data_IF_918137909229
#
_entry.id   IF_918137909229
#
_cell.length_a   1.000
_cell.length_b   1.000
_cell.length_c   1.000
_cell.angle_alpha   90.00
_cell.angle_beta   90.00
_cell.angle_gamma   90.00
#
_symmetry.space_group_name_H-M   'P 1'
#
loop_
_entity.id
_entity.type
_entity.pdbx_description
1 polymer ?
#
# COMPACT_ATOMS: atom_id res chain seq x y z
N UNK A 1 6.60 12.35 24.06
CA UNK A 1 7.35 12.01 22.89
C UNK A 1 7.48 10.27 23.01
N UNK A 2 6.91 9.72 21.54
CA UNK A 2 7.12 7.82 21.57
C UNK A 2 8.65 7.50 21.60
N UNK A 3 9.00 6.52 21.90
CA UNK A 3 10.05 6.16 21.92
C UNK A 3 10.48 5.50 20.66
N UNK A 4 9.14 5.51 19.72
CA UNK A 4 9.37 5.29 18.42
C UNK A 4 9.64 6.50 17.17
N UNK A 5 9.62 7.79 17.81
CA UNK A 5 9.97 8.93 16.77
C UNK A 5 11.52 8.73 16.51
N UNK A 6 12.06 8.95 17.16
CA UNK A 6 14.00 8.63 16.80
C UNK A 6 14.04 7.39 16.09
N UNK A 7 13.37 6.35 15.85
CA UNK A 7 13.71 5.28 15.35
C UNK A 7 12.22 5.12 13.92
N UNK A 8 12.11 6.35 13.38
CA UNK A 8 10.47 6.75 12.01
C UNK A 8 11.63 7.37 10.91
N UNK A 9 11.58 7.06 9.61
CA UNK A 9 12.19 7.31 8.71
C UNK A 9 10.92 8.14 8.26
N UNK A 10 10.79 9.13 7.43
CA UNK A 10 9.71 9.48 6.55
C UNK A 10 10.44 9.64 5.44
N UNK A 11 9.87 8.56 4.23
CA UNK A 11 10.97 8.47 2.97
C UNK A 11 9.98 9.79 1.91
N UNK A 12 10.69 10.70 1.45
CA UNK A 12 9.72 11.28 1.12
C UNK A 12 11.26 11.49 -0.59
N UNK A 13 10.27 10.41 -1.80
CA UNK A 13 10.72 10.86 -3.34
C UNK A 13 10.72 12.17 -3.52
N UNK A 14 11.75 12.81 -4.72
CA UNK A 14 11.49 13.72 -5.56
C UNK A 14 12.34 13.63 -6.83
N UNK A 15 11.59 14.05 -7.47
CA UNK A 15 11.89 14.65 -8.92
C UNK A 15 11.53 16.33 -9.53
N UNK A 16 12.26 17.07 -9.62
CA UNK A 16 11.98 18.59 -9.78
C UNK A 16 10.76 19.00 -8.87
N UNK A 17 11.51 18.89 -7.33
CA UNK A 17 10.57 19.34 -6.38
C UNK A 17 11.50 20.40 -5.42
N UNK A 18 12.28 21.04 -6.64
CA UNK A 18 13.46 22.16 -5.57
C UNK A 18 12.27 23.33 -4.92
N UNK A 19 11.13 23.37 -5.11
CA UNK A 19 10.19 24.67 -4.50
C UNK A 19 9.72 23.98 -3.28
N UNK A 20 9.41 22.62 -3.25
CA UNK A 20 8.50 21.53 -2.55
C UNK A 20 9.51 21.63 -1.37
N UNK A 21 10.81 20.79 -1.51
CA UNK A 21 11.38 20.43 -0.63
C UNK A 21 11.70 21.66 0.58
N UNK A 22 12.35 22.31 0.60
CA UNK A 22 12.24 23.31 2.06
C UNK A 22 10.88 23.29 2.19
N UNK A 23 9.44 23.58 1.87
CA UNK A 23 8.96 23.43 2.42
C UNK A 23 7.75 22.02 3.60
N UNK A 24 8.36 21.12 2.31
CA UNK A 24 8.18 19.96 3.32
C UNK A 24 9.13 19.50 4.70
N UNK A 25 10.50 19.55 4.04
CA UNK A 25 11.32 18.67 5.21
C UNK A 25 11.26 19.58 6.50
N UNK A 26 10.91 21.48 5.91
CA UNK A 26 10.79 22.39 7.30
C UNK A 26 9.43 21.86 8.20
N UNK A 27 8.48 21.45 7.43
CA UNK A 27 6.97 21.46 8.15
C UNK A 27 7.07 19.89 9.05
N UNK A 28 7.75 18.67 8.42
CA UNK A 28 8.19 17.28 9.02
C UNK A 28 9.13 17.88 10.52
N UNK A 29 10.07 18.83 10.14
CA UNK A 29 10.88 18.91 11.38
C UNK A 29 10.09 20.15 12.52
N UNK A 30 9.67 20.81 11.76
CA UNK A 30 8.86 21.29 13.00
C UNK A 30 7.67 20.59 13.53
N UNK A 31 6.67 19.69 12.96
CA UNK A 31 6.03 19.13 13.39
C UNK A 31 6.66 17.76 14.72
N UNK A 32 7.20 17.31 14.29
CA UNK A 32 8.37 15.94 14.66
C UNK A 32 9.74 16.00 14.65
N UNK A 33 10.44 16.97 15.36
CA UNK A 33 11.51 16.87 15.72
C UNK A 33 12.67 15.76 15.40
N UNK A 34 12.26 14.59 16.32
CA UNK A 34 13.08 13.60 16.69
C UNK A 34 13.10 12.29 15.13
N UNK A 35 11.86 12.73 14.41
CA UNK A 35 11.82 11.88 12.99
C UNK A 35 13.19 12.13 12.09
N UNK A 36 13.79 11.17 11.42
CA UNK A 36 14.88 11.30 10.77
C UNK A 36 14.02 11.33 9.00
N UNK A 37 14.12 11.95 8.24
CA UNK A 37 14.01 12.31 7.33
C UNK A 37 15.14 11.87 5.80
N UNK A 38 14.46 10.74 4.81
CA UNK A 38 15.19 10.21 3.73
C UNK A 38 14.36 11.06 2.73
N UNK A 39 14.98 11.84 1.88
CA UNK A 39 14.91 12.37 0.23
C UNK A 39 15.56 11.38 -0.59
N UNK A 40 14.67 10.98 -1.34
CA UNK A 40 14.83 9.94 -2.39
C UNK A 40 14.91 10.68 -3.95
N UNK A 41 16.42 10.94 -4.24
CA UNK A 41 16.27 12.00 -5.16
C UNK A 41 16.60 11.23 -6.78
N UNK A 42 15.78 11.16 -7.89
CA UNK A 42 15.53 10.21 -8.68
C UNK A 42 16.75 11.25 -10.17
N UNK A 43 17.63 11.83 -9.23
CA UNK A 43 18.64 12.68 -10.13
C UNK A 43 17.52 13.74 -11.26
N UNK A 44 17.17 14.53 -10.24
CA UNK A 44 16.37 15.96 -10.48
C UNK A 44 18.18 16.90 -11.48
N UNK A 45 17.08 17.26 -12.55
CA UNK A 45 17.97 18.21 -12.92
C UNK A 45 17.86 19.43 -12.99
N UNK A 46 16.83 20.20 -11.72
CA UNK A 46 16.40 21.34 -11.33
C UNK A 46 17.40 21.83 -10.07
N UNK A 47 18.09 21.04 -9.54
CA UNK A 47 19.09 21.34 -7.95
C UNK A 47 18.63 20.85 -7.13
N UNK A 48 17.30 20.24 -7.03
CA UNK A 48 16.72 19.56 -5.80
C UNK A 48 17.41 18.38 -4.90
N UNK A 49 18.59 17.78 -5.50
CA UNK A 49 19.27 16.87 -4.97
C UNK A 49 20.45 17.38 -4.26
N UNK A 50 21.07 18.56 -4.92
CA UNK A 50 22.09 19.32 -4.61
C UNK A 50 21.06 20.20 -2.91
N UNK A 51 20.08 20.75 -3.15
CA UNK A 51 19.12 21.34 -2.07
C UNK A 51 19.00 20.29 -0.74
N UNK A 52 19.10 19.08 -1.10
CA UNK A 52 18.93 18.35 -0.16
C UNK A 52 20.22 17.79 0.44
N UNK A 53 21.07 17.69 -0.12
CA UNK A 53 22.45 17.56 0.17
C UNK A 53 23.15 18.69 1.03
N UNK A 54 22.68 19.96 1.03
CA UNK A 54 22.87 21.29 2.07
C UNK A 54 22.01 20.72 3.11
N UNK A 55 20.58 20.34 3.00
CA UNK A 55 19.74 20.39 4.54
C UNK A 55 20.60 18.89 5.06
N UNK A 56 21.02 18.20 4.31
CA UNK A 56 21.94 17.08 5.55
C UNK A 56 23.23 17.50 5.92
N UNK A 57 23.59 18.29 5.32
CA UNK A 57 24.83 19.24 6.03
C UNK A 57 24.35 19.65 7.47
N UNK A 58 23.45 20.24 7.12
CA UNK A 58 22.89 21.20 8.76
C UNK A 58 22.36 20.46 9.59
N UNK A 59 21.66 19.21 9.22
CA UNK A 59 20.51 18.52 9.89
C UNK A 59 20.67 17.22 10.08
N UNK A 60 21.36 16.58 11.28
CA UNK A 60 21.59 15.21 11.25
C UNK A 60 20.98 14.16 11.29
N UNK A 61 18.94 14.83 11.22
CA UNK A 61 17.91 13.96 10.77
C UNK A 61 17.52 14.22 9.47
N UNK A 62 18.12 14.45 8.38
CA UNK A 62 18.09 14.52 7.13
C UNK A 62 19.11 14.23 6.51
N UNK A 63 18.52 12.93 5.65
CA UNK A 63 19.52 11.88 4.40
C UNK A 63 19.11 12.02 3.52
N UNK A 64 20.12 12.07 2.51
CA UNK A 64 19.52 11.51 0.97
C UNK A 64 20.06 11.00 0.60
N UNK A 65 19.15 9.95 -0.53
CA UNK A 65 19.39 9.07 -1.42
C UNK A 65 19.54 9.22 -2.95
N UNK A 66 20.42 9.15 -3.83
CA UNK A 66 20.99 9.55 -4.72
C UNK A 66 20.34 8.51 -5.27
N UNK A 67 19.19 8.40 -6.60
CA UNK A 67 19.50 7.15 -7.35
C UNK A 67 19.86 7.81 -8.75
N UNK A 68 20.27 6.91 -9.61
CA UNK A 68 20.90 6.89 -11.03
C UNK A 68 19.99 7.75 -11.86
N UNK A 69 18.60 7.51 -11.82
CA UNK A 69 17.96 8.20 -13.14
C UNK A 69 16.52 8.00 -12.33
N UNK A 70 15.50 7.95 -13.48
CA UNK A 70 14.04 8.35 -12.66
C UNK A 70 13.62 6.80 -13.21
N UNK A 71 13.30 6.09 -12.00
CA UNK A 71 12.99 4.98 -11.97
C UNK A 71 11.46 4.76 -10.92
N UNK A 72 10.85 5.84 -11.30
CA UNK A 72 9.67 6.16 -10.88
C UNK A 72 9.39 5.98 -8.86
N UNK A 73 7.88 6.67 -8.82
CA UNK A 73 7.49 6.73 -7.25
C UNK A 73 7.59 5.27 -6.89
N UNK A 74 7.04 4.26 -7.23
CA UNK A 74 7.25 2.79 -6.35
C UNK A 74 8.89 2.47 -6.49
N UNK A 75 9.70 2.57 -7.54
CA UNK A 75 11.31 2.33 -7.30
C UNK A 75 11.95 3.08 -5.80
N UNK A 76 11.37 4.42 -5.82
CA UNK A 76 12.31 5.68 -5.04
C UNK A 76 11.63 4.99 -3.37
N UNK A 77 10.14 4.52 -3.45
CA UNK A 77 9.88 3.97 -2.21
C UNK A 77 10.60 2.57 -1.67
N UNK A 78 10.89 1.41 -3.13
CA UNK A 78 11.39 0.36 -2.82
C UNK A 78 12.89 0.84 -1.85
N UNK A 79 13.51 1.72 -2.67
CA UNK A 79 15.18 2.03 -2.20
C UNK A 79 15.00 2.79 -1.04
N UNK A 80 14.17 3.68 -0.30
CA UNK A 80 13.88 4.41 0.56
C UNK A 80 13.61 3.36 1.97
N UNK A 81 12.81 2.27 1.75
CA UNK A 81 12.52 1.44 2.29
C UNK A 81 13.71 0.51 2.76
N UNK A 82 14.24 -0.47 1.34
CA UNK A 82 15.79 -0.54 1.65
C UNK A 82 16.36 -0.05 2.62
N UNK A 83 16.77 1.56 2.21
CA UNK A 83 17.93 2.32 2.84
C UNK A 83 17.04 2.22 4.46
N UNK A 84 16.17 2.27 5.07
CA UNK A 84 15.79 2.16 6.06
C UNK A 84 16.01 1.15 6.75
N UNK A 85 15.63 -0.06 6.44
CA UNK A 85 15.60 -1.39 6.78
C UNK A 85 17.10 -2.06 6.72
N UNK A 86 18.17 -1.32 6.20
CA UNK A 86 19.66 -1.63 6.63
C UNK A 86 19.85 -0.80 7.30
N UNK A 87 19.39 0.46 8.24
CA UNK A 87 19.54 0.97 8.82
C UNK A 87 19.13 1.06 10.70
N UNK A 88 18.13 -0.45 11.09
CA UNK A 88 17.74 -0.27 12.02
C UNK A 88 16.13 0.39 12.09
N UNK A 89 15.54 0.75 11.16
CA UNK A 89 14.49 2.21 11.61
C UNK A 89 13.48 0.88 11.88
N UNK A 90 12.46 1.19 13.07
CA UNK A 90 11.60 0.55 13.34
C UNK A 90 10.13 0.76 12.54
N UNK A 91 10.21 2.07 12.31
CA UNK A 91 8.74 2.68 11.66
C UNK A 91 9.68 3.11 10.35
N UNK A 92 9.29 3.17 9.38
CA UNK A 92 8.95 3.47 8.11
C UNK A 92 7.98 4.17 7.25
N UNK A 93 7.89 5.40 7.21
CA UNK A 93 6.74 6.03 6.19
C UNK A 93 6.98 6.54 5.62
N UNK A 94 5.52 6.56 4.36
CA UNK A 94 5.61 6.96 2.91
C UNK A 94 5.14 8.60 2.94
N UNK A 95 5.09 9.83 2.74
CA UNK A 95 4.86 10.72 2.20
C UNK A 95 5.38 11.43 1.03
N UNK A 96 4.57 12.38 0.15
CA UNK A 96 4.68 13.13 -0.93
C UNK A 96 5.30 14.17 -0.55
N UNK A 97 6.84 14.79 -1.78
CA UNK A 97 7.16 16.12 -1.51
C UNK A 97 5.69 17.38 -1.89
N UNK A 98 5.00 17.22 -2.50
CA UNK A 98 4.33 17.94 -3.17
C UNK A 98 3.14 18.98 -1.82
N UNK A 99 3.37 18.49 -0.29
CA UNK A 99 2.19 19.27 0.43
C UNK A 99 1.30 18.58 0.74
N UNK A 100 1.03 17.33 -0.32
CA UNK A 100 -0.40 16.81 -0.63
C UNK A 100 -1.06 16.56 1.09
N UNK A 101 0.27 15.99 1.82
CA UNK A 101 0.28 15.05 2.73
C UNK A 101 0.54 16.26 4.11
N UNK A 102 -0.24 16.30 4.86
CA UNK A 102 -0.06 17.47 6.05
C UNK A 102 1.08 16.83 7.02
N UNK A 103 2.90 16.89 7.43
CA UNK A 103 3.43 16.53 7.86
C UNK A 103 2.68 16.41 9.36
N UNK A 104 1.49 17.86 9.81
CA UNK A 104 1.80 17.88 11.29
C UNK A 104 0.24 16.55 11.49
N UNK A 105 0.09 15.81 10.48
CA UNK A 105 -0.96 14.71 11.03
C UNK A 105 -0.28 13.89 11.08
N UNK A 106 0.58 13.62 10.94
CA UNK A 106 2.04 12.19 11.23
C UNK A 106 1.84 11.52 12.32
N UNK A 107 1.63 12.02 13.22
CA UNK A 107 1.77 12.07 14.82
C UNK A 107 0.45 10.83 14.88
N UNK A 108 -0.64 11.42 14.01
CA UNK A 108 -1.89 9.99 14.22
C UNK A 108 -1.64 9.02 13.25
N UNK A 109 -0.40 8.68 12.44
CA UNK A 109 -0.09 7.25 12.15
C UNK A 109 0.71 6.56 13.07
N UNK A 110 1.63 7.47 13.67
CA UNK A 110 2.44 6.90 14.74
C UNK A 110 1.65 6.52 15.91
N UNK A 111 1.15 7.34 16.40
CA UNK A 111 -0.27 6.89 17.74
C UNK A 111 -0.50 5.38 17.20
N UNK A 112 -0.99 4.99 16.41
CA UNK A 112 -1.70 3.92 15.72
C UNK A 112 -0.75 2.34 15.69
N UNK A 113 0.59 3.13 15.42
CA UNK A 113 1.63 2.33 15.43
C UNK A 113 1.75 1.74 16.59
N UNK A 114 1.92 3.06 17.45
CA UNK A 114 2.66 2.82 19.34
C UNK A 114 1.03 1.72 19.89
N UNK A 115 -0.47 1.82 19.50
CA UNK A 115 -0.81 1.12 19.81
C UNK A 115 -1.06 -0.25 19.50
N UNK A 116 -0.13 -0.46 18.61
CA UNK A 116 0.22 -1.82 17.79
C UNK A 116 0.27 -2.33 16.42
N UNK A 117 -0.51 -1.17 15.85
CA UNK A 117 -0.23 -1.42 13.96
C UNK A 117 0.33 -1.46 13.48
N UNK A 118 0.30 -2.70 12.63
CA UNK A 118 1.47 -2.88 11.66
C UNK A 118 1.87 -2.19 10.54
N UNK A 119 0.51 -1.70 9.67
CA UNK A 119 0.14 -0.91 9.33
C UNK A 119 -0.70 0.33 9.19
N UNK A 120 -0.50 1.47 9.34
CA UNK A 120 -1.38 2.78 8.77
C UNK A 120 -1.50 3.58 8.11
N UNK A 121 -2.59 3.67 7.82
CA UNK A 121 -2.85 4.30 6.19
C UNK A 121 -3.78 6.02 6.41
N UNK A 122 -3.00 6.89 6.04
CA UNK A 122 -3.87 8.05 6.36
C UNK A 122 -5.04 8.08 5.25
N UNK A 123 -6.33 7.75 5.91
CA UNK A 123 -7.24 8.19 4.58
C UNK A 123 -8.35 9.13 4.91
N UNK A 124 -8.49 9.66 3.47
CA UNK A 124 -9.66 10.45 3.18
C UNK A 124 -10.42 10.24 2.98
N UNK A 125 -11.01 9.06 3.74
CA UNK A 125 -12.79 8.46 3.07
C UNK A 125 -13.43 7.74 4.53
N UNK A 126 -12.95 7.41 5.78
CA UNK A 126 -12.89 7.07 7.03
C UNK A 126 -13.62 8.71 7.73
N UNK A 127 -14.54 8.44 8.54
CA UNK A 127 -15.26 9.35 9.52
C UNK A 127 -14.27 10.59 9.84
N UNK A 128 -14.49 11.74 9.42
CA UNK A 128 -13.33 12.74 9.61
C UNK A 128 -12.09 12.97 8.71
N UNK A 129 -11.75 12.02 7.92
CA UNK A 129 -11.07 12.58 6.82
C UNK A 129 -11.70 13.38 5.53
N UNK A 130 -10.60 14.22 4.75
CA UNK A 130 -11.59 15.16 3.34
C UNK A 130 -10.30 14.95 2.92
N UNK A 131 -11.01 15.70 1.70
CA UNK A 131 -9.99 16.18 0.15
C UNK A 131 -10.42 17.82 0.28
N UNK A 132 -9.31 18.60 0.01
CA UNK A 132 -9.47 20.01 0.03
C UNK A 132 -8.63 20.51 -1.36
N UNK A 133 -9.76 21.40 -2.38
CA UNK A 133 -9.16 21.88 -3.45
C UNK A 133 -9.72 20.47 -4.35
N UNK A 134 -9.96 19.42 -4.36
CA UNK A 134 -10.31 18.86 -5.12
C UNK A 134 -11.77 18.88 -5.78
N UNK A 135 -11.55 19.03 -7.63
CA UNK A 135 -13.29 18.81 -8.11
C UNK A 135 -14.00 17.61 -7.61
N UNK A 136 -14.44 17.90 -7.38
CA UNK A 136 -15.53 16.83 -6.99
C UNK A 136 -16.23 15.62 -7.89
N UNK A 137 -16.21 15.63 -9.25
CA UNK A 137 -15.80 14.95 -9.76
C UNK A 137 -14.60 14.08 -9.70
N UNK A 138 -13.90 14.31 -9.57
CA UNK A 138 -11.99 13.82 -8.72
C UNK A 138 -12.36 12.90 -8.28
N UNK A 139 -12.91 13.58 -6.76
CA UNK A 139 -13.16 12.79 -5.28
C UNK A 139 -14.34 12.15 -5.82
N UNK A 140 -15.27 12.13 -6.39
CA UNK A 140 -16.32 10.72 -6.86
C UNK A 140 -15.69 9.76 -7.22
N UNK A 141 -15.08 9.98 -8.31
CA UNK A 141 -14.62 9.18 -9.35
C UNK A 141 -13.47 8.03 -8.12
N UNK A 142 -12.48 8.57 -7.01
CA UNK A 142 -11.73 8.26 -6.23
C UNK A 142 -12.13 7.20 -5.23
N UNK A 143 -13.31 7.72 -4.97
CA UNK A 143 -14.24 7.14 -3.47
C UNK A 143 -14.89 5.93 -4.03
N UNK A 144 -15.46 5.72 -5.64
CA UNK A 144 -15.99 4.59 -6.37
C UNK A 144 -14.89 3.69 -7.01
N UNK A 145 -13.69 3.95 -7.22
CA UNK A 145 -12.41 3.61 -7.64
C UNK A 145 -11.98 2.37 -6.12
N UNK A 146 -12.14 2.97 -4.90
CA UNK A 146 -11.63 2.81 -3.66
C UNK A 146 -12.80 1.23 -3.13
N UNK A 147 -14.19 1.79 -3.23
CA UNK A 147 -15.42 1.11 -3.39
C UNK A 147 -15.14 -0.24 -4.08
N UNK A 148 -14.62 -0.14 -5.41
CA UNK A 148 -14.68 -1.53 -6.02
C UNK A 148 -13.39 -1.95 -5.80
N UNK A 149 -12.19 -1.40 -5.06
CA UNK A 149 -11.13 -2.09 -5.25
C UNK A 149 -11.37 -2.86 -3.34
N UNK A 150 -11.77 -1.91 -2.75
CA UNK A 150 -12.12 -3.20 -1.72
C UNK A 150 -13.25 -3.97 -1.62
N UNK A 151 -14.06 -3.70 -2.36
CA UNK A 151 -15.21 -5.01 -2.58
C UNK A 151 -14.80 -6.05 -3.68
N UNK A 152 -13.85 -5.98 -4.70
CA UNK A 152 -13.28 -6.89 -5.31
C UNK A 152 -12.01 -7.83 -4.57
N UNK A 153 -11.62 -7.10 -3.70
CA UNK A 153 -10.14 -7.90 -2.65
C UNK A 153 -10.78 -8.25 -1.35
N UNK A 154 -12.20 -8.01 -1.18
CA UNK A 154 -12.84 -8.84 -0.04
C UNK A 154 -12.10 -8.02 1.80
N UNK A 155 -11.82 -6.06 1.02
CA UNK A 155 -11.02 -5.85 2.55
C UNK A 155 -12.25 -5.02 2.62
N UNK A 156 -12.08 -4.24 3.77
CA UNK A 156 -12.62 -3.71 4.70
C UNK A 156 -12.13 -2.06 4.71
N UNK A 157 -10.87 -1.53 4.10
CA UNK A 157 -10.23 -0.50 4.04
C UNK A 157 -11.36 0.35 3.26
N UNK A 158 -11.01 1.43 3.59
CA UNK A 158 -11.62 2.72 2.70
C UNK A 158 -11.02 3.21 2.11
N UNK A 159 -9.48 3.44 1.53
CA UNK A 159 -8.93 4.09 1.10
C UNK A 159 -7.39 3.32 0.82
N UNK A 160 -7.37 2.21 -0.03
CA UNK A 160 -6.59 1.73 -0.32
C UNK A 160 -5.15 2.45 -1.22
N UNK A 161 -5.89 3.29 -1.87
CA UNK A 161 -4.84 4.11 -2.91
C UNK A 161 -3.94 5.43 -2.15
N UNK A 162 -4.64 5.33 -0.95
CA UNK A 162 -3.49 6.51 -0.24
C UNK A 162 -2.28 6.09 -0.17
N UNK A 163 -1.32 7.62 -0.14
CA UNK A 163 0.32 6.98 -0.57
C UNK A 163 0.88 7.38 0.96
N UNK A 164 -0.17 7.85 2.00
CA UNK A 164 0.15 8.57 3.41
C UNK A 164 0.21 7.04 4.02
N UNK A 165 1.40 6.74 4.54
CA UNK A 165 0.91 5.23 5.38
C UNK A 165 2.61 5.31 6.45
N UNK A 166 2.49 4.85 7.54
CA UNK A 166 3.64 4.15 8.35
C UNK A 166 3.31 2.60 8.80
N UNK A 167 4.41 2.03 8.13
CA UNK A 167 4.85 0.54 8.32
C UNK A 167 5.95 0.09 9.54
N UNK A 168 5.69 -0.37 10.04
CA UNK A 168 6.51 -1.34 10.70
C UNK A 168 7.20 -2.15 10.02
N UNK A 169 8.65 -2.04 10.68
CA UNK A 169 9.88 -2.63 10.12
C UNK A 169 9.00 -4.02 9.32
N UNK A 170 8.60 -4.91 10.80
CA UNK A 170 8.28 -6.34 10.34
C UNK A 170 7.78 -6.76 9.18
N UNK A 171 6.74 -5.74 8.69
CA UNK A 171 5.55 -6.13 7.79
C UNK A 171 6.54 -5.96 6.18
N UNK A 172 7.71 -5.14 6.35
CA UNK A 172 8.02 -4.96 4.98
C UNK A 172 9.54 -5.83 5.01
N UNK A 173 9.80 -6.31 5.95
CA UNK A 173 11.02 -7.61 5.88
C UNK A 173 9.96 -8.75 5.14
N UNK A 174 8.79 -8.67 5.27
CA UNK A 174 7.91 -10.17 4.92
C UNK A 174 7.50 -9.89 3.77
N UNK A 175 7.46 -8.82 3.03
CA UNK A 175 7.24 -8.34 1.19
C UNK A 175 8.23 -8.52 0.67
N UNK A 176 8.27 -9.30 -0.22
CA UNK A 176 8.97 -9.05 -1.37
C UNK A 176 8.79 -7.82 -2.57
N UNK A 177 9.63 -7.15 -2.15
CA UNK A 177 9.37 -5.87 -3.04
C UNK A 177 9.57 -6.29 -5.09
N UNK A 178 10.09 -7.28 -5.13
CA UNK A 178 10.30 -7.94 -6.74
C UNK A 178 9.03 -8.26 -7.47
N UNK A 179 8.08 -8.70 -6.36
CA UNK A 179 6.94 -9.12 -6.97
C UNK A 179 5.58 -7.76 -6.80
N UNK A 180 6.26 -6.84 -6.20
CA UNK A 180 5.20 -5.66 -6.35
C UNK A 180 5.03 -5.27 -7.48
N UNK A 181 3.24 -4.93 -7.95
CA UNK A 181 2.56 -4.76 -9.57
C UNK A 181 3.14 -3.27 -9.92
N UNK A 182 4.32 -3.36 -11.01
CA UNK A 182 4.93 -2.01 -11.45
C UNK A 182 4.47 -1.04 -12.47
N UNK A 183 2.72 -1.72 -12.51
CA UNK A 183 1.79 -0.93 -13.04
C UNK A 183 1.37 0.39 -12.22
N UNK A 184 2.17 1.50 -12.74
CA UNK A 184 1.86 2.75 -12.08
C UNK A 184 1.90 3.57 -10.49
N UNK A 185 0.33 3.60 -10.26
CA UNK A 185 0.18 3.74 -8.53
C UNK A 185 -0.62 2.81 -7.71
N UNK A 186 -0.92 1.34 -8.52
CA UNK A 186 -1.60 0.22 -7.71
C UNK A 186 -0.39 -0.57 -6.99
N UNK A 187 0.74 -0.41 -6.68
CA UNK A 187 1.58 -0.71 -5.83
C UNK A 187 1.16 0.01 -4.54
N UNK A 188 0.56 0.63 -3.98
CA UNK A 188 0.35 1.15 -2.99
C UNK A 188 -1.01 0.16 -2.39
N UNK A 189 -2.29 -0.48 -3.45
CA UNK A 189 -3.30 -1.35 -3.41
C UNK A 189 -2.48 -2.59 -3.02
N UNK A 190 -1.60 -3.36 -4.28
CA UNK A 190 -0.80 -3.89 -3.50
C UNK A 190 0.12 -4.53 -2.44
N UNK A 191 0.68 -3.95 -1.66
CA UNK A 191 1.33 -3.31 -0.25
C UNK A 191 0.24 -3.88 0.42
N UNK A 192 -0.74 -2.83 0.74
CA UNK A 192 -1.70 -2.84 1.51
C UNK A 192 -2.46 -4.77 1.54
N UNK A 193 -3.10 -4.92 0.22
CA UNK A 193 -3.61 -6.21 0.16
C UNK A 193 -2.28 -7.56 0.52
N UNK A 194 -1.60 -7.45 0.36
CA UNK A 194 -0.84 -8.38 0.55
C UNK A 194 -0.38 -8.22 1.95
N UNK A 195 -0.50 -7.14 2.85
CA UNK A 195 -0.37 -7.06 4.07
C UNK A 195 -2.05 -8.11 5.18
N UNK A 196 -2.72 -7.44 3.82
CA UNK A 196 -4.11 -7.98 4.46
C UNK A 196 -4.52 -9.45 4.58
N UNK A 197 -3.37 -9.94 3.26
CA UNK A 197 -3.35 -11.45 3.06
C UNK A 197 -2.56 -12.28 3.91
N UNK A 198 -1.35 -11.56 4.64
CA UNK A 198 -0.55 -12.08 5.64
C UNK A 198 -0.93 -11.68 7.17
N UNK A 199 -2.45 -11.39 7.21
CA UNK A 199 -2.73 -10.77 8.68
C UNK A 199 -2.28 -10.31 9.32
N UNK A 200 -1.85 -9.22 8.98
CA UNK A 200 -1.15 -8.01 9.87
C UNK A 200 -2.47 -6.95 10.33
N UNK A 201 -2.31 -6.22 11.17
CA UNK A 201 -3.28 -5.30 11.85
C UNK A 201 -3.30 -3.98 11.02
N UNK A 202 -3.89 -3.87 10.14
CA UNK A 202 -3.78 -2.57 9.09
C UNK A 202 -5.13 -1.62 9.89
N UNK A 203 -4.97 -0.11 10.34
CA UNK A 203 -5.75 0.31 10.27
C UNK A 203 -5.73 2.00 9.52
N UNK A 204 -6.61 2.86 9.39
CA UNK A 204 -6.96 3.83 8.88
C UNK A 204 -7.23 4.75 9.72
N UNK A 205 -6.43 6.27 9.72
CA UNK A 205 -6.88 7.43 10.28
C UNK A 205 -6.79 8.60 9.29
N UNK A 206 -8.09 9.50 10.27
CA UNK A 206 -8.27 10.49 8.92
C UNK A 206 -7.31 11.65 8.51
N UNK A 207 -7.24 11.74 7.66
CA UNK A 207 -6.41 13.18 6.90
C UNK A 207 -6.83 14.19 6.05
N UNK A 208 -6.83 15.38 6.15
CA UNK A 208 -6.85 16.55 5.29
C UNK A 208 -5.84 15.98 3.82
N UNK A 209 -6.06 15.50 3.40
CA UNK A 209 -5.62 15.75 1.71
C UNK A 209 -5.66 16.82 0.94
N UNK A 210 -4.82 17.80 0.35
CA UNK A 210 -4.86 19.10 0.38
C UNK A 210 -4.58 18.81 -1.43
N UNK A 211 -4.80 19.75 -2.28
CA UNK A 211 -4.34 19.91 -3.68
C UNK A 211 -3.25 20.29 -4.01
N UNK A 212 -2.17 19.54 -4.58
CA UNK A 212 -0.89 20.43 -4.57
C UNK A 212 -1.15 21.75 -5.13
N UNK A 213 0.53 22.55 -4.58
CA UNK A 213 0.33 23.84 -4.71
C UNK A 213 1.05 24.12 -5.98
N UNK A 214 2.34 23.56 -5.94
CA UNK A 214 3.10 23.70 -7.57
C UNK A 214 2.95 22.13 -7.81
N UNK A 215 3.20 22.15 -9.82
CA UNK A 215 3.50 21.14 -10.15
C UNK A 215 2.54 20.54 -10.64
N UNK A 216 2.50 19.39 -11.83
CA UNK A 216 1.45 19.18 -12.41
C UNK A 216 1.43 17.27 -12.20
N UNK A 217 0.36 17.20 -12.57
CA UNK A 217 -0.82 15.58 -12.21
C UNK A 217 -0.03 14.91 -13.39
N UNK A 218 0.65 13.72 -12.96
CA UNK A 218 1.15 12.95 -13.61
C UNK A 218 0.16 11.69 -14.09
N UNK A 219 -1.14 11.65 -13.56
CA UNK A 219 -2.12 10.55 -13.75
C UNK A 219 -2.65 11.24 -15.00
N UNK A 220 -2.42 9.70 -15.80
CA UNK A 220 -2.93 9.39 -16.89
C UNK A 220 -4.26 8.76 -17.19
N UNK A 221 -5.28 8.73 -17.55
CA UNK A 221 -6.30 8.25 -17.51
C UNK A 221 -6.33 6.90 -18.25
N UNK A 222 -5.77 6.44 -18.99
CA UNK A 222 -5.32 4.81 -19.48
C UNK A 222 -5.05 3.53 -18.27
N UNK A 223 -4.26 4.57 -17.01
CA UNK A 223 -3.60 3.77 -16.21
C UNK A 223 -4.86 3.31 -15.04
N UNK A 224 -6.10 3.98 -14.84
CA UNK A 224 -7.18 3.53 -14.91
C UNK A 224 -7.96 2.17 -14.75
N UNK A 225 -7.72 1.80 -16.10
CA UNK A 225 -8.11 0.65 -16.81
C UNK A 225 -7.15 -0.18 -16.10
N UNK A 226 -5.81 -0.22 -16.51
CA UNK A 226 -5.25 -1.18 -16.30
C UNK A 226 -5.05 -1.48 -14.86
N UNK A 227 -5.18 -0.73 -13.97
CA UNK A 227 -5.28 -0.97 -12.15
C UNK A 227 -6.68 -1.61 -12.11
N UNK A 228 -7.80 -1.41 -12.76
CA UNK A 228 -8.67 -1.90 -12.72
C UNK A 228 -8.93 -3.55 -12.92
N UNK A 229 -7.94 -3.62 -14.14
CA UNK A 229 -8.33 -4.88 -14.13
C UNK A 229 -7.18 -5.92 -13.45
N UNK A 230 -6.01 -5.31 -13.12
CA UNK A 230 -4.92 -6.27 -12.12
C UNK A 230 -5.79 -6.64 -10.69
N UNK A 231 -6.93 -5.45 -10.03
CA UNK A 231 -7.40 -5.46 -9.27
C UNK A 231 -8.42 -6.94 -9.09
N UNK A 232 -9.27 -6.59 -10.39
CA UNK A 232 -9.77 -7.50 -10.38
C UNK A 232 -9.53 -9.16 -10.58
N UNK A 233 -8.31 -9.49 -11.28
CA UNK A 233 -7.45 -10.84 -11.09
C UNK A 233 -6.78 -11.09 -9.64
N UNK A 234 -6.44 -9.95 -8.93
CA UNK A 234 -6.30 -10.69 -7.62
C UNK A 234 -7.68 -10.87 -6.89
N UNK A 235 -8.09 -10.37 -6.94
CA UNK A 235 -9.58 -10.17 -6.18
C UNK A 235 -10.12 -11.63 -6.59
N UNK A 236 -10.21 -12.66 -7.97
CA UNK A 236 -10.89 -13.48 -8.71
C UNK A 236 -9.68 -14.52 -7.49
N UNK A 237 -8.63 -14.36 -7.96
CA UNK A 237 -7.13 -15.63 -7.45
C UNK A 237 -7.49 -15.70 -5.90
N UNK A 238 -7.39 -14.51 -4.99
CA UNK A 238 -7.68 -14.73 -3.52
C UNK A 238 -8.74 -15.62 -3.19
N UNK A 239 -10.23 -15.19 -4.09
CA UNK A 239 -11.81 -16.03 -3.70
C UNK A 239 -11.43 -17.58 -4.23
N UNK A 240 -11.01 -17.58 -5.19
CA UNK A 240 -10.29 -19.32 -5.61
C UNK A 240 -9.43 -19.65 -4.86
N UNK A 241 -8.79 -19.23 -3.91
CA UNK A 241 -7.76 -19.78 -2.70
C UNK A 241 -8.45 -20.01 -1.60
N UNK A 242 -9.59 -18.92 -1.40
CA UNK A 242 -10.34 -19.03 0.05
C UNK A 242 -11.41 -20.32 -0.25
N UNK A 243 -11.99 -20.97 -1.03
CA UNK A 243 -12.87 -21.80 -1.67
C UNK A 243 -12.39 -22.90 -1.32
N UNK A 244 -10.64 -22.94 -2.15
CA UNK A 244 -9.97 -24.18 -1.99
C UNK A 244 -9.23 -24.46 -0.50
N UNK A 245 -9.59 -23.63 0.19
CA UNK A 245 -8.80 -23.79 1.56
C UNK A 245 -10.12 -24.16 2.51
N UNK A 246 -11.25 -23.71 1.76
CA UNK A 246 -12.40 -24.13 2.77
C UNK A 246 -13.13 -25.44 2.61
N UNK A 247 -12.86 -26.12 1.25
CA UNK A 247 -12.94 -27.35 0.79
C UNK A 247 -12.22 -28.09 1.41
N UNK A 248 -11.18 -27.66 1.61
CA UNK A 248 -9.84 -28.99 2.32
C UNK A 248 -9.94 -28.98 3.28
N UNK A 249 -10.63 -27.78 4.46
CA UNK A 249 -11.17 -27.77 5.75
C UNK A 249 -12.48 -28.83 5.92
N UNK A 250 -13.58 -28.64 5.23
CA UNK A 250 -14.43 -29.70 5.00
C UNK A 250 -14.17 -30.92 4.74
N UNK A 251 -12.95 -30.95 3.73
CA UNK A 251 -12.76 -32.79 3.61
C UNK A 251 -11.88 -33.08 4.68
N UNK A 252 -11.44 -32.44 5.24
CA UNK A 252 -10.17 -32.91 6.94
C UNK A 252 -11.64 -33.35 7.89
N UNK A 253 -12.70 -32.11 7.91
CA UNK A 253 -13.62 -32.33 9.17
C UNK A 253 -15.00 -33.83 8.87
N UNK A 254 -14.86 -33.84 7.47
CA UNK A 254 -15.49 -35.18 7.02
C UNK A 254 -14.78 -36.56 6.96
N UNK A 255 -13.72 -36.67 6.79
CA UNK A 255 -12.37 -37.52 7.32
C UNK A 255 -12.55 -38.21 8.78
N UNK A 256 -12.78 -36.74 9.57
CA UNK A 256 -12.64 -37.18 11.02
C UNK A 256 -14.19 -37.47 11.57
N UNK A 257 -15.28 -36.93 10.50
CA UNK A 257 -16.34 -38.03 11.35
C UNK A 257 -16.12 -39.23 10.69
N UNK A 258 -16.03 -39.64 9.38
CA UNK A 258 -15.70 -40.87 8.77
C UNK A 258 -14.94 -41.61 9.86
N UNK A 259 -14.11 -41.57 10.16
CA UNK A 259 -13.16 -42.27 11.19
C UNK A 259 -13.64 -42.60 12.67
N UNK A 260 -14.30 -41.78 13.17
CA UNK A 260 -15.04 -41.91 14.42
C UNK A 260 -16.69 -41.99 14.37
N UNK A 261 -17.02 -43.02 13.29
CA UNK A 261 -18.36 -43.68 13.53
C UNK A 261 -19.49 -42.77 13.61
N UNK A 262 -19.80 -41.98 13.34
CA UNK A 262 -21.00 -41.06 13.33
C UNK A 262 -21.07 -40.46 12.14
N UNK A 263 -22.04 -40.57 11.30
CA UNK A 263 -23.16 -40.51 10.02
C UNK A 263 -22.28 -41.03 8.92
N UNK A 264 -22.70 -42.01 8.55
CA UNK A 264 -22.26 -42.35 7.08
C UNK A 264 -22.62 -41.49 5.64
N UNK A 265 -23.87 -40.88 5.80
CA UNK A 265 -24.80 -40.51 4.68
C UNK A 265 -24.07 -38.77 5.04
N UNK A 266 -23.92 -38.14 6.33
CA UNK A 266 -23.52 -36.76 6.00
C UNK A 266 -22.22 -36.53 5.89
N UNK A 267 -21.49 -37.41 6.04
CA UNK A 267 -19.76 -37.36 5.28
C UNK A 267 -20.03 -37.46 3.65
N UNK A 268 -20.63 -38.49 3.12
CA UNK A 268 -20.65 -38.50 1.45
C UNK A 268 -21.29 -37.32 1.11
N UNK A 269 -22.31 -36.61 1.58
CA UNK A 269 -22.71 -35.44 1.14
C UNK A 269 -22.05 -33.86 1.08
N UNK A 270 -21.41 -33.99 2.15
CA UNK A 270 -20.07 -32.78 2.70
C UNK A 270 -18.60 -33.52 1.58
N UNK A 271 -18.58 -34.90 1.16
CA UNK A 271 -17.27 -34.57 0.44
C UNK A 271 -17.99 -33.94 -1.44
N UNK A 272 -19.01 -34.61 -1.92
CA UNK A 272 -20.09 -33.90 -2.73
C UNK A 272 -19.94 -32.31 -2.72
N UNK A 273 -20.39 -32.04 -2.09
CA UNK A 273 -20.41 -30.10 -1.65
C UNK A 273 -18.98 -29.93 -1.69
N UNK A 274 -17.63 -30.31 -0.95
CA UNK A 274 -16.54 -30.50 -1.55
C UNK A 274 -15.64 -30.65 -2.81
N UNK A 275 -15.78 -31.44 -3.57
CA UNK A 275 -16.07 -31.67 -4.61
C UNK A 275 -16.02 -30.90 -5.80
N UNK A 276 -17.64 -30.46 -5.37
CA UNK A 276 -18.16 -29.33 -6.11
C UNK A 276 -17.19 -28.06 -6.01
N UNK A 277 -17.13 -27.50 -4.72
CA UNK A 277 -16.52 -25.90 -4.27
C UNK A 277 -14.87 -25.92 -5.07
N UNK A 278 -14.20 -27.34 -5.33
CA UNK A 278 -13.08 -27.81 -5.41
C UNK A 278 -12.90 -27.34 -6.80
N UNK A 279 -13.73 -28.01 -7.88
CA UNK A 279 -14.13 -27.49 -8.88
C UNK A 279 -14.35 -26.49 -10.03
N UNK A 280 -15.27 -25.67 -8.73
CA UNK A 280 -15.64 -24.18 -8.97
C UNK A 280 -14.26 -23.11 -8.95
N UNK A 281 -13.34 -23.53 -7.95
CA UNK A 281 -11.99 -23.07 -7.78
C UNK A 281 -11.22 -23.36 -8.53
N UNK A 282 -11.01 -24.41 -9.29
CA UNK A 282 -10.28 -24.63 -10.22
C UNK A 282 -10.74 -24.13 -11.43
N UNK A 283 -11.89 -23.97 -12.04
CA UNK A 283 -12.58 -23.26 -13.00
C UNK A 283 -12.35 -22.11 -12.96
N UNK A 284 -12.36 -21.37 -11.84
CA UNK A 284 -12.44 -19.93 -11.82
C UNK A 284 -10.53 -19.75 -11.84
N UNK A 285 -9.85 -20.30 -11.21
CA UNK A 285 -8.12 -20.63 -11.50
C UNK A 285 -8.11 -20.22 -12.79
N UNK A 286 -8.57 -21.13 -14.17
CA UNK A 286 -8.38 -21.30 -15.22
C UNK A 286 -9.26 -20.33 -16.03
N UNK A 287 -10.06 -19.76 -15.69
CA UNK A 287 -10.70 -18.73 -15.98
C UNK A 287 -9.77 -16.96 -16.37
N UNK A 288 -9.42 -16.86 -14.96
CA UNK A 288 -8.26 -15.86 -14.72
C UNK A 288 -7.04 -16.41 -15.55
N UNK A 289 -6.36 -17.26 -15.77
CA UNK A 289 -4.58 -17.70 -16.18
C UNK A 289 -4.95 -17.62 -17.47
N UNK A 290 -6.25 -17.91 -18.69
CA UNK A 290 -6.28 -18.86 -19.45
C UNK A 290 -7.38 -16.88 -20.34
N UNK A 291 -8.38 -16.51 -19.66
CA UNK A 291 -8.93 -15.45 -20.25
C UNK A 291 -8.05 -14.36 -20.34
N UNK A 292 -8.27 -14.49 -18.95
CA UNK A 292 -7.32 -12.99 -18.78
C UNK A 292 -5.47 -12.81 -19.72
N UNK A 293 -5.06 -13.99 -19.83
CA UNK A 293 -4.05 -13.83 -20.53
C UNK A 293 -3.79 -13.99 -21.73
N UNK A 294 -5.34 -13.80 -22.67
CA UNK A 294 -5.62 -13.83 -23.62
C UNK A 294 -5.92 -12.15 -23.96
N UNK A 295 -6.61 -11.39 -22.95
CA UNK A 295 -6.44 -10.35 -23.14
C UNK A 295 -5.08 -9.21 -23.46
N UNK A 296 -4.09 -9.72 -22.72
CA UNK A 296 -2.79 -9.25 -22.52
C UNK A 296 -2.16 -9.49 -23.96
N UNK A 297 -2.33 -10.49 -24.32
CA UNK A 297 -1.46 -11.06 -25.55
C UNK A 297 -1.71 -10.34 -27.28
N UNK A 298 -2.76 -9.27 -27.11
CA UNK A 298 -3.58 -8.71 -28.25
C UNK A 298 -2.91 -7.24 -28.01
N UNK A 299 -2.03 -7.04 -27.55
CA UNK A 299 -1.48 -5.48 -27.26
C UNK A 299 -0.02 -5.77 -28.19
#
# INVERSE_FOLDING_TARGET
MSTLDSATLVIIPTYNEIENLPLITGRVREALPEVHILVVDDNSPDGTGEKADAFAAEDDHIHVLHREGKGGLLGAYIAGFEWGLERDYQVLCEMDADGSHAPEQLHLLLEEIDKGADLVIGSRYVPGGETVNWPASREYLSRLGNLYISFALGTDLSDMTAGYRAFRRELLEDIDFDELSKAGYIFQVDLAFRAVKAGYDIREVPITFTEREYGESKLDGSFVKDSLFEVTKWGVAHRAEQVKDFAGEMSKLADHEVKHGSVHNAGQKARNGVGWATNLANELGYLVKHQVGQLTKKK
#
